data_IF_582156546197
#
_entry.id   IF_582156546197
#
_cell.length_a   1.000
_cell.length_b   1.000
_cell.length_c   1.000
_cell.angle_alpha   90.00
_cell.angle_beta   90.00
_cell.angle_gamma   90.00
#
_symmetry.space_group_name_H-M   'P 1'
#
loop_
_entity.id
_entity.type
_entity.pdbx_description
1 polymer ?
#
# COMPACT_ATOMS: atom_id res chain seq x y z
N UNK A 1 -0.73 -28.36 2.75
CA UNK A 1 0.06 -26.78 1.84
C UNK A 1 -0.71 -25.82 2.82
N UNK A 2 0.20 -25.15 3.55
CA UNK A 2 -0.02 -23.86 3.99
C UNK A 2 0.22 -22.61 3.24
N UNK A 3 -1.55 -22.35 3.81
CA UNK A 3 -1.46 -20.50 3.21
C UNK A 3 -0.83 -19.73 3.55
N UNK A 4 -0.47 -18.92 3.03
CA UNK A 4 0.25 -17.45 3.55
C UNK A 4 -0.99 -16.30 4.20
N UNK A 5 -0.71 -16.43 5.24
CA UNK A 5 -1.86 -16.08 6.62
C UNK A 5 -1.30 -14.72 6.50
N UNK A 6 -1.33 -13.76 5.49
CA UNK A 6 -1.01 -12.68 5.59
C UNK A 6 -2.55 -11.31 5.28
N UNK A 7 -2.35 -10.19 6.16
CA UNK A 7 -3.57 -9.35 6.14
C UNK A 7 -2.92 -8.37 5.01
N UNK A 8 -2.31 -7.84 5.79
CA UNK A 8 -1.36 -6.67 4.29
C UNK A 8 -0.08 -6.87 4.08
N UNK A 9 0.53 -6.41 2.77
CA UNK A 9 2.23 -6.02 2.61
C UNK A 9 2.19 -5.33 2.06
N UNK A 10 3.03 -4.71 3.01
CA UNK A 10 3.71 -3.35 2.44
C UNK A 10 5.03 -3.87 2.06
N UNK A 11 5.40 -2.86 0.50
CA UNK A 11 6.33 -3.39 0.03
C UNK A 11 7.19 -2.01 -0.91
N UNK A 12 8.23 -1.98 -0.92
CA UNK A 12 9.12 -0.70 -1.26
C UNK A 12 8.95 -1.00 -3.24
N UNK A 13 8.98 0.15 -3.37
CA UNK A 13 8.86 0.39 -5.40
C UNK A 13 9.85 -0.27 -5.94
N UNK A 14 11.23 0.01 -5.37
CA UNK A 14 12.55 -0.59 -5.39
C UNK A 14 12.87 -1.43 -4.26
N UNK A 15 13.28 -2.68 -4.49
CA UNK A 15 13.75 -3.70 -4.25
C UNK A 15 15.35 -3.93 -4.84
N UNK A 16 16.34 -4.24 -4.46
CA UNK A 16 17.28 -4.91 -5.57
C UNK A 16 16.91 -5.88 -5.90
N UNK A 17 17.17 -6.42 -7.35
CA UNK A 17 17.20 -7.16 -7.87
C UNK A 17 15.45 -7.78 -8.19
N UNK A 18 14.32 -7.35 -7.91
CA UNK A 18 13.18 -7.84 -8.19
C UNK A 18 12.40 -6.66 -8.24
N UNK A 19 11.20 -6.08 -9.47
CA UNK A 19 10.46 -5.38 -9.96
C UNK A 19 9.42 -5.80 -8.65
N UNK A 20 9.01 -4.47 -7.65
CA UNK A 20 7.78 -4.69 -7.47
C UNK A 20 6.39 -5.04 -7.76
N UNK A 21 6.29 -4.34 -9.41
CA UNK A 21 5.08 -4.99 -10.30
C UNK A 21 4.79 -6.53 -10.58
N UNK A 22 6.42 -7.68 -10.10
CA UNK A 22 6.48 -8.69 -10.38
C UNK A 22 5.68 -9.18 -9.40
N UNK A 23 6.35 -8.68 -8.26
CA UNK A 23 5.52 -9.40 -7.09
C UNK A 23 4.43 -9.03 -6.99
N UNK A 24 3.43 -8.20 -7.02
CA UNK A 24 1.83 -7.87 -6.97
C UNK A 24 1.48 -8.67 -8.48
N UNK A 25 1.88 -9.02 -9.44
CA UNK A 25 1.57 -9.83 -10.63
C UNK A 25 1.66 -11.22 -9.83
N UNK A 26 2.89 -11.72 -9.70
CA UNK A 26 2.65 -13.08 -8.96
C UNK A 26 1.96 -13.50 -7.73
N UNK A 27 1.60 -12.30 -6.72
CA UNK A 27 0.38 -12.24 -6.06
C UNK A 27 -1.40 -12.14 -6.72
N UNK A 28 -1.55 -11.31 -7.35
CA UNK A 28 -2.76 -11.43 -8.14
C UNK A 28 -3.18 -12.40 -8.98
N UNK A 29 -1.93 -13.06 -9.34
CA UNK A 29 -1.66 -14.78 -10.37
C UNK A 29 -2.20 -15.70 -9.24
N UNK A 30 -1.85 -15.52 -8.29
CA UNK A 30 -2.38 -16.66 -7.15
C UNK A 30 -0.92 -17.86 -7.39
N UNK A 31 0.21 -17.18 -8.09
CA UNK A 31 1.51 -17.80 -7.87
C UNK A 31 1.97 -17.86 -6.47
N UNK A 32 1.98 -16.73 -5.59
CA UNK A 32 2.81 -16.35 -4.42
C UNK A 32 2.00 -17.17 -3.16
N UNK A 33 1.71 -18.17 -3.36
CA UNK A 33 0.78 -18.68 -2.38
C UNK A 33 0.11 -17.65 -1.83
N UNK A 34 -0.05 -16.38 -1.60
CA UNK A 34 -1.07 -15.35 -1.12
C UNK A 34 -2.23 -16.04 -1.37
N UNK A 35 -3.11 -14.88 -0.42
CA UNK A 35 -4.64 -14.64 -0.90
C UNK A 35 -4.44 -13.53 -2.34
N UNK A 36 -5.11 -14.27 -3.41
CA UNK A 36 -5.01 -13.34 -4.18
C UNK A 36 -5.47 -12.27 -3.95
N UNK A 37 -6.74 -11.51 -3.49
CA UNK A 37 -7.15 -10.40 -2.65
C UNK A 37 -6.18 -9.94 -1.61
N UNK A 38 -5.36 -10.15 -1.38
CA UNK A 38 -4.48 -9.45 -0.28
C UNK A 38 -3.80 -7.95 -0.37
N UNK A 39 -4.08 -6.88 0.51
CA UNK A 39 -4.00 -5.66 0.60
C UNK A 39 -2.70 -5.13 0.19
N UNK A 40 -2.04 -4.71 -0.77
CA UNK A 40 -0.73 -4.76 -1.10
C UNK A 40 -0.58 -3.21 -0.97
N UNK A 41 0.23 -2.78 0.08
CA UNK A 41 0.66 -0.97 -0.45
C UNK A 41 2.05 -0.63 -0.80
N UNK A 42 2.12 -0.18 -1.73
CA UNK A 42 3.54 0.13 -2.32
C UNK A 42 4.18 1.82 -1.95
N UNK A 43 5.29 1.48 -1.31
CA UNK A 43 6.15 2.58 -0.68
C UNK A 43 7.26 3.33 -2.07
N UNK A 44 6.85 4.17 -2.22
CA UNK A 44 7.80 4.39 -3.54
C UNK A 44 8.86 6.43 -3.08
N UNK A 45 9.63 6.68 -3.86
CA UNK A 45 10.22 7.90 -3.61
C UNK A 45 9.38 8.65 -4.74
N UNK A 46 9.13 10.32 -4.02
CA UNK A 46 8.43 11.49 -4.66
C UNK A 46 9.52 11.58 -6.06
N UNK A 47 9.64 11.34 -6.93
CA UNK A 47 10.37 11.87 -8.11
C UNK A 47 9.27 12.43 -9.09
N UNK A 48 10.09 13.70 -9.56
CA UNK A 48 9.42 14.41 -10.70
C UNK A 48 8.23 13.75 -11.63
N UNK A 49 8.28 12.37 -11.69
CA UNK A 49 7.46 12.14 -12.98
C UNK A 49 6.37 11.07 -11.85
N UNK A 50 6.00 11.94 -10.94
CA UNK A 50 4.99 11.33 -9.75
C UNK A 50 3.49 10.37 -10.27
N UNK A 51 2.91 10.78 -11.16
CA UNK A 51 1.89 10.70 -11.71
C UNK A 51 1.87 9.20 -12.46
N UNK A 52 2.65 8.89 -13.34
CA UNK A 52 3.45 7.73 -13.75
C UNK A 52 3.82 6.68 -13.12
N UNK A 53 4.89 6.94 -11.94
CA UNK A 53 5.28 6.10 -10.96
C UNK A 53 4.48 5.48 -10.34
N UNK A 54 3.29 6.51 -9.68
CA UNK A 54 2.32 6.29 -8.50
C UNK A 54 1.17 5.84 -9.38
N UNK A 55 0.69 5.26 -10.54
CA UNK A 55 -0.08 4.86 -10.72
C UNK A 55 0.15 3.53 -11.38
N UNK A 56 1.51 2.86 -11.75
CA UNK A 56 1.78 1.88 -12.51
C UNK A 56 1.39 0.97 -11.54
N UNK A 57 1.82 0.73 -9.71
CA UNK A 57 1.44 -0.09 -8.70
C UNK A 57 0.12 -0.03 -9.05
N UNK A 58 -0.80 0.60 -8.94
CA UNK A 58 -2.01 0.93 -8.39
C UNK A 58 -2.76 -0.18 -9.97
N UNK A 59 -2.66 0.03 -10.47
CA UNK A 59 -3.21 -0.42 -12.66
C UNK A 59 -2.28 -2.11 -12.27
N UNK A 60 -1.44 -2.63 -11.87
CA UNK A 60 -0.68 -3.88 -11.36
C UNK A 60 -1.51 -4.52 -9.83
N UNK A 61 -2.79 -3.89 -9.94
CA UNK A 61 -3.77 -4.15 -8.38
C UNK A 61 -3.00 -4.08 -7.19
N UNK A 62 -2.02 -2.96 -6.38
CA UNK A 62 -1.84 -2.97 -5.75
C UNK A 62 -3.44 -2.37 -4.75
N UNK A 63 -3.24 -2.11 -3.63
CA UNK A 63 -4.35 -1.20 -2.89
C UNK A 63 -4.37 0.27 -2.79
N UNK A 64 -2.86 0.80 -2.67
CA UNK A 64 -2.52 1.78 -2.55
C UNK A 64 -0.92 1.87 -2.30
N UNK A 65 -0.73 3.28 -2.78
CA UNK A 65 0.72 4.06 -2.64
C UNK A 65 0.86 4.90 -2.17
N UNK A 66 2.22 5.12 -1.54
CA UNK A 66 2.42 6.24 -0.56
C UNK A 66 3.64 6.31 -0.80
N UNK A 67 3.86 7.77 -1.63
CA UNK A 67 5.20 8.64 -1.09
C UNK A 67 5.75 8.56 -0.17
N UNK A 68 7.55 8.62 0.28
CA UNK A 68 8.30 8.48 1.10
C UNK A 68 8.56 9.76 1.06
N UNK A 69 9.48 10.61 2.21
CA UNK A 69 9.14 9.99 3.45
C UNK A 69 7.75 9.73 4.15
N UNK A 70 7.83 8.78 4.65
CA UNK A 70 6.44 8.03 5.66
C UNK A 70 5.90 9.42 6.57
N UNK A 71 4.93 10.08 6.09
CA UNK A 71 4.69 10.73 7.58
C UNK A 71 3.85 9.87 8.06
N UNK A 72 4.06 10.09 9.27
CA UNK A 72 3.09 8.82 10.42
C UNK A 72 1.94 10.20 11.05
N UNK A 73 1.74 11.32 10.17
CA UNK A 73 0.05 11.83 10.06
C UNK A 73 -0.75 10.90 8.83
N UNK A 74 -0.01 10.39 7.66
CA UNK A 74 -0.61 9.24 6.67
C UNK A 74 -0.77 8.03 6.84
N UNK A 75 0.26 7.47 7.58
CA UNK A 75 0.15 6.58 8.22
C UNK A 75 -0.92 5.80 9.27
N UNK A 76 -0.73 6.90 10.17
CA UNK A 76 -1.94 6.79 11.69
C UNK A 76 -2.47 7.78 11.33
N UNK A 77 -3.93 8.09 10.53
CA UNK A 77 -4.66 9.17 10.87
C UNK A 77 -5.32 9.12 12.46
N UNK A 78 -4.33 10.11 13.34
CA UNK A 78 -5.27 10.31 14.30
C UNK A 78 -6.07 10.22 14.13
N UNK A 79 -7.40 9.28 14.61
CA UNK A 79 -8.82 10.07 14.96
C UNK A 79 -9.21 11.31 16.00
N UNK A 80 -9.75 12.27 15.24
CA UNK A 80 -9.91 13.35 15.96
C UNK A 80 -11.22 12.73 16.44
N UNK A 81 -11.04 12.47 17.81
CA UNK A 81 -12.12 11.66 18.45
C UNK A 81 -12.85 13.23 18.50
N UNK A 82 -14.02 13.67 17.76
CA UNK A 82 -14.68 14.71 18.19
C UNK A 82 -15.59 14.76 19.35
N UNK A 83 -14.90 15.32 20.19
CA UNK A 83 -15.64 15.53 21.65
C UNK A 83 -16.97 16.32 20.90
N UNK A 84 -17.91 15.72 21.25
CA UNK A 84 -19.09 16.49 20.88
C UNK A 84 -19.57 16.85 22.20
N UNK A 85 -19.40 18.39 22.53
CA UNK A 85 -19.98 19.76 22.63
C UNK A 85 -20.94 19.82 22.30
N UNK A 86 -22.09 19.57 22.86
CA UNK A 86 -23.71 20.15 22.79
C UNK A 86 -23.31 21.28 22.69
N UNK A 87 -23.99 22.18 21.55
CA UNK A 87 -24.41 23.65 22.37
C UNK A 87 -24.93 23.73 23.13
N UNK A 88 -24.98 23.87 24.32
CA UNK A 88 -26.08 25.01 25.01
C UNK A 88 -26.71 26.38 24.44
N UNK A 89 -27.37 26.17 24.13
CA UNK A 89 -27.83 28.14 23.75
C UNK A 89 -29.92 27.41 23.29
#
# INVERSE_FOLDING_TARGET
MSVCEIELLIVASEIEGQSTLDVINLIRAGKARCKKKLPIVVLGSPSHDAEAFEAQPIYSGASAYVAMPLSMKKVTPRSTRRSRRMPTG
#
